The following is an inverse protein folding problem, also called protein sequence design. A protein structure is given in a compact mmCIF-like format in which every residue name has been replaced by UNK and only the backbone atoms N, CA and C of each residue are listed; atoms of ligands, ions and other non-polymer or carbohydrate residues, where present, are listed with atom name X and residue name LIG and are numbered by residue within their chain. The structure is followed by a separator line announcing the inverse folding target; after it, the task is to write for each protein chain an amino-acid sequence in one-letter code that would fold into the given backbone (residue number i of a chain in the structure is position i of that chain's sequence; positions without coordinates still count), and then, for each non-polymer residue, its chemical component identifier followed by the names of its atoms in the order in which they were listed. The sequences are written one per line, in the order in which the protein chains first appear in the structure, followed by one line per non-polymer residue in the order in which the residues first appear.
data_IF_153724960535
#
_entry.id   IF_153724960535
#
_cell.length_a   1.000
_cell.length_b   1.000
_cell.length_c   1.000
_cell.angle_alpha   90.00
_cell.angle_beta   90.00
_cell.angle_gamma   90.00
#
_symmetry.space_group_name_H-M   'P 1'
#
loop_
_entity.id
_entity.type
_entity.pdbx_description
1 polymer ?
#
# COMPACT_ATOMS: atom_id res chain seq x y z
N UNK A 1 -17.64 19.78 8.75
CA UNK A 1 -16.32 19.25 9.21
C UNK A 1 -16.60 17.49 9.60
N UNK A 2 -17.20 17.63 10.84
CA UNK A 2 -18.16 16.52 11.40
C UNK A 2 -19.38 15.83 10.53
N UNK A 3 -19.67 16.62 9.97
CA UNK A 3 -20.92 15.94 9.39
C UNK A 3 -20.54 15.21 8.03
N UNK A 4 -19.54 15.94 7.34
CA UNK A 4 -18.76 15.61 6.28
C UNK A 4 -17.84 13.97 6.60
N UNK A 5 -17.29 13.71 7.65
CA UNK A 5 -16.81 12.58 8.55
C UNK A 5 -17.98 11.78 8.68
N UNK A 6 -19.34 11.65 9.22
CA UNK A 6 -19.88 10.78 9.48
C UNK A 6 -21.07 10.27 7.76
N UNK A 7 -20.96 10.98 7.13
CA UNK A 7 -21.29 10.02 6.31
C UNK A 7 -20.07 9.81 4.85
N UNK A 8 -19.71 8.56 5.76
CA UNK A 8 -18.85 7.80 4.68
C UNK A 8 -19.31 6.96 3.40
N UNK A 9 -18.99 7.57 2.20
CA UNK A 9 -19.49 6.95 0.94
C UNK A 9 -19.08 5.06 0.32
N UNK A 10 -20.09 4.65 0.24
CA UNK A 10 -19.53 2.60 -0.09
C UNK A 10 -18.29 2.98 -0.53
N UNK A 11 -17.92 3.66 -1.33
CA UNK A 11 -16.14 3.51 -1.76
C UNK A 11 -15.31 3.94 -1.02
N UNK A 12 -15.88 5.00 -0.35
CA UNK A 12 -15.01 5.14 0.71
C UNK A 12 -14.95 3.92 2.07
N UNK A 13 -15.97 3.37 2.66
CA UNK A 13 -15.49 2.23 3.21
C UNK A 13 -15.08 1.05 2.65
N UNK A 14 -15.46 0.89 1.36
CA UNK A 14 -14.10 -0.16 0.91
C UNK A 14 -13.46 0.10 0.40
N UNK A 15 -12.49 1.25 0.14
CA UNK A 15 -10.85 1.77 0.52
C UNK A 15 -10.68 1.34 1.83
N UNK A 16 -10.93 1.59 2.78
CA UNK A 16 -10.61 1.60 3.75
C UNK A 16 -10.17 -0.42 4.48
N UNK A 17 -11.50 -1.32 4.12
CA UNK A 17 -11.76 -1.94 4.39
C UNK A 17 -10.30 -2.93 3.60
N UNK A 18 -10.40 -2.37 2.37
CA UNK A 18 -9.39 -2.86 1.63
C UNK A 18 -7.64 -2.67 2.63
N UNK A 19 -7.73 -1.54 2.64
CA UNK A 19 -6.65 -0.98 3.23
C UNK A 19 -6.20 -1.69 4.55
N UNK A 20 -7.49 -2.11 5.12
CA UNK A 20 -6.76 -2.91 6.50
C UNK A 20 -6.86 -4.14 6.07
N UNK A 21 -7.23 -4.73 4.87
CA UNK A 21 -6.90 -6.13 4.59
C UNK A 21 -5.87 -6.39 4.17
N UNK A 22 -5.44 -5.39 3.38
CA UNK A 22 -3.90 -5.48 2.74
C UNK A 22 -2.74 -5.65 3.61
N UNK A 23 -3.16 -4.87 4.91
CA UNK A 23 -2.32 -4.49 5.82
C UNK A 23 -1.63 -5.70 6.53
N UNK A 24 -3.25 -6.29 6.94
CA UNK A 24 -2.81 -7.57 7.39
C UNK A 24 -2.37 -8.48 6.60
N UNK A 25 -2.61 -8.47 5.47
CA UNK A 25 -2.32 -9.95 4.39
C UNK A 25 -0.75 -9.48 4.18
N UNK A 26 -0.44 -8.37 4.36
CA UNK A 26 1.10 -8.28 3.86
C UNK A 26 2.31 -8.25 5.17
N UNK A 27 1.52 -8.46 6.34
CA UNK A 27 2.31 -8.08 7.18
C UNK A 27 2.82 -9.63 7.67
N UNK A 28 4.22 -9.65 8.41
CA UNK A 28 4.52 -11.13 8.93
C UNK A 28 4.92 -10.94 10.21
N UNK A 29 4.14 -11.81 11.13
CA UNK A 29 4.27 -11.41 12.62
C UNK A 29 4.80 -9.88 12.85
N UNK A 30 3.51 -9.28 12.74
CA UNK A 30 3.02 -7.60 13.28
C UNK A 30 4.34 -6.68 12.13
N UNK A 31 4.65 -7.41 11.20
CA UNK A 31 5.90 -6.29 10.59
C UNK A 31 5.49 -6.34 9.07
N UNK A 32 5.75 -5.28 8.57
CA UNK A 32 5.11 -5.03 6.95
C UNK A 32 6.19 -4.01 6.48
N UNK A 33 6.86 -4.48 5.78
CA UNK A 33 7.86 -2.99 5.18
C UNK A 33 7.66 -3.34 3.76
N UNK A 34 7.86 -1.76 3.29
CA UNK A 34 7.39 -1.08 1.77
C UNK A 34 8.09 -2.75 0.79
N UNK A 35 7.61 -3.16 -0.14
CA UNK A 35 7.92 -4.02 -0.95
C UNK A 35 9.14 -3.80 -1.77
N UNK A 36 9.21 -2.28 -2.18
CA UNK A 36 10.23 -2.07 -3.34
C UNK A 36 11.67 -1.73 -2.80
N UNK A 37 11.71 -0.79 -1.35
CA UNK A 37 12.70 -0.97 -0.98
C UNK A 37 13.03 -1.49 0.46
N UNK A 38 12.52 -2.22 1.01
CA UNK A 38 12.46 -2.65 2.75
C UNK A 38 12.47 -2.08 3.53
N UNK A 39 11.98 -0.36 3.80
CA UNK A 39 11.85 0.40 4.75
C UNK A 39 10.69 -0.48 5.82
N UNK A 40 11.32 -0.54 7.12
CA UNK A 40 10.31 -0.70 8.07
C UNK A 40 9.81 0.02 8.93
N UNK A 41 8.71 0.52 8.98
CA UNK A 41 8.38 1.92 9.75
C UNK A 41 8.58 1.56 11.42
N UNK A 42 8.14 0.58 11.86
CA UNK A 42 8.09 0.10 13.50
C UNK A 42 9.50 0.01 14.03
N UNK A 43 10.42 -0.50 12.99
CA UNK A 43 12.00 -0.93 13.74
C UNK A 43 12.99 0.70 13.41
N UNK A 44 12.12 1.64 12.66
CA UNK A 44 12.63 2.59 12.67
C UNK A 44 12.59 3.83 13.46
N UNK A 45 10.75 4.19 13.92
CA UNK A 45 10.21 5.14 14.43
C UNK A 45 9.92 4.63 15.63
N UNK A 46 9.90 2.97 15.81
CA UNK A 46 9.24 2.44 17.31
C UNK A 46 8.16 2.16 16.53
N UNK A 47 7.21 1.29 17.78
CA UNK A 47 5.74 0.74 17.56
C UNK A 47 4.98 1.54 17.26
N UNK A 48 4.99 2.81 18.30
CA UNK A 48 3.81 4.15 18.52
C UNK A 48 4.19 4.43 17.22
N UNK A 49 5.15 5.19 17.08
CA UNK A 49 5.00 5.91 15.59
C UNK A 49 5.04 6.14 14.59
N UNK A 50 5.59 4.58 14.34
CA UNK A 50 5.60 4.23 13.05
C UNK A 50 4.43 3.00 12.53
N UNK A 51 3.87 2.90 13.94
CA UNK A 51 2.11 2.25 13.05
C UNK A 51 1.23 2.58 12.32
N UNK A 52 1.26 1.54 11.66
CA UNK A 52 0.10 2.03 10.07
C UNK A 52 0.47 3.22 9.00
N UNK A 53 1.72 3.24 9.07
CA UNK A 53 2.13 4.35 8.48
C UNK A 53 2.71 4.18 6.89
N UNK A 54 2.82 2.25 6.77
CA UNK A 54 3.14 2.03 5.42
C UNK A 54 1.60 2.69 4.15
N UNK A 55 1.98 3.03 3.57
CA UNK A 55 0.97 2.90 2.56
C UNK A 55 0.56 2.01 1.47
N UNK A 56 -0.77 2.05 0.89
CA UNK A 56 -0.90 0.83 -0.27
C UNK A 56 -1.46 1.25 -1.64
N UNK A 57 -0.46 0.62 -2.63
CA UNK A 57 -0.12 0.96 -3.78
C UNK A 57 -1.06 0.33 -4.69
N UNK A 58 -2.59 0.73 -5.04
CA UNK A 58 -3.27 0.46 -5.99
C UNK A 58 -2.84 -0.01 -7.77
N UNK A 59 -2.57 -1.06 -7.94
CA UNK A 59 -2.18 -1.28 -9.06
C UNK A 59 -3.20 -1.58 -10.24
N UNK A 60 -4.26 -1.41 -9.61
CA UNK A 60 -6.11 -1.58 -10.46
C UNK A 60 -6.48 -0.45 -9.93
N UNK A 61 -7.51 0.54 -10.43
CA UNK A 61 -8.42 1.25 -10.11
C UNK A 61 -9.37 0.86 -8.91
N UNK A 62 -9.88 1.18 -7.55
CA UNK A 62 -10.89 0.44 -7.10
C UNK A 62 -12.09 0.59 -7.85
N UNK A 63 -12.39 1.65 -8.94
CA UNK A 63 -13.78 1.45 -9.24
C UNK A 63 -13.79 0.63 -9.96
N UNK A 64 -12.94 -0.36 -10.33
CA UNK A 64 -13.23 -1.42 -11.36
C UNK A 64 -13.61 -2.87 -10.85
N UNK A 65 -14.05 -2.44 -9.21
CA UNK A 65 -14.43 -3.17 -8.23
C UNK A 65 -15.71 -3.13 -8.34
N UNK A 66 -16.45 -2.03 -8.71
CA UNK A 66 -17.79 -1.52 -8.78
C UNK A 66 -19.20 -3.16 -8.89
N UNK A 67 -19.77 -3.13 -8.04
CA UNK A 67 -20.57 -4.24 -8.73
C UNK A 67 -20.54 -5.37 -7.87
N UNK A 68 -19.25 -5.34 -7.06
CA UNK A 68 -18.76 -6.71 -6.29
C UNK A 68 -19.13 -6.25 -4.57
N UNK A 69 -19.22 -7.26 -4.08
CA UNK A 69 -19.91 -7.76 -2.54
C UNK A 69 -18.27 -6.98 -2.07
N UNK A 70 -17.55 -6.38 -1.11
CA UNK A 70 -17.15 -6.28 0.14
C UNK A 70 -15.80 -7.38 0.01
N UNK A 71 -16.50 -8.06 0.13
CA UNK A 71 -15.50 -9.54 0.39
C UNK A 71 -14.88 -10.26 -0.74
N UNK A 72 -15.93 -10.04 -2.33
CA UNK A 72 -15.31 -10.12 -3.17
C UNK A 72 -13.91 -9.70 -3.94
N UNK A 73 -14.09 -7.73 -3.28
CA UNK A 73 -13.22 -7.07 -3.95
C UNK A 73 -12.09 -7.11 -3.09
N UNK A 74 -12.43 -7.76 -2.16
CA UNK A 74 -11.06 -7.24 -1.32
C UNK A 74 -9.97 -8.66 -1.61
N UNK A 75 -10.73 -10.08 -1.68
CA UNK A 75 -10.48 -11.39 -2.44
C UNK A 75 -9.33 -10.80 -3.73
N UNK A 76 -10.11 -10.19 -4.76
CA UNK A 76 -9.55 -9.74 -6.02
C UNK A 76 -8.76 -9.06 -5.82
N UNK A 77 -8.57 -7.95 -4.96
CA UNK A 77 -7.92 -6.96 -5.13
C UNK A 77 -6.41 -6.89 -4.11
N UNK A 78 -6.40 -8.09 -3.43
CA UNK A 78 -5.25 -8.31 -3.17
C UNK A 78 -4.06 -8.66 -3.32
N UNK A 79 -4.10 -9.14 -4.83
CA UNK A 79 -3.14 -9.34 -5.86
C UNK A 79 -2.98 -7.86 -6.74
N UNK A 80 -3.51 -7.07 -6.43
CA UNK A 80 -3.50 -5.88 -7.18
C UNK A 80 -2.78 -4.91 -6.00
N UNK A 81 -2.25 -5.19 -5.07
CA UNK A 81 -2.35 -4.42 -4.03
C UNK A 81 -0.56 -4.56 -3.73
N UNK A 82 0.48 -3.16 -3.09
CA UNK A 82 1.54 -3.43 -2.55
C UNK A 82 1.72 -2.29 -1.90
N UNK A 83 2.30 -3.05 -0.65
CA UNK A 83 2.37 -2.59 0.38
C UNK A 83 3.96 -1.29 -0.67
N UNK A 84 3.91 -0.43 0.40
CA UNK A 84 5.15 0.81 -0.14
C UNK A 84 5.11 1.73 1.14
N UNK A 85 6.38 2.20 0.71
CA UNK A 85 6.15 3.43 1.72
C UNK A 85 6.31 4.74 0.90
N UNK A 86 5.91 5.51 1.62
CA UNK A 86 5.61 6.93 1.24
C UNK A 86 6.50 7.48 0.13
N UNK A 87 7.58 7.54 0.05
CA UNK A 87 8.85 7.25 -0.77
C UNK A 87 8.67 6.98 -2.18
N UNK A 88 8.81 5.50 -1.99
CA UNK A 88 8.50 4.21 -3.20
C UNK A 88 6.91 5.05 -3.68
N UNK A 89 5.82 5.21 -3.03
CA UNK A 89 4.70 5.36 -3.86
C UNK A 89 4.73 6.84 -4.41
N UNK A 90 5.47 8.21 -3.79
CA UNK A 90 5.92 9.21 -4.80
C UNK A 90 6.72 9.34 -5.83
N UNK A 91 7.52 8.19 -5.88
CA UNK A 91 8.73 7.84 -7.01
C UNK A 91 7.33 6.82 -7.93
N UNK A 92 6.77 5.76 -7.87
CA UNK A 92 6.07 5.16 -8.22
C UNK A 92 4.97 6.42 -9.07
N UNK A 93 4.33 7.12 -8.60
CA UNK A 93 3.40 7.70 -9.30
C UNK A 93 3.76 8.79 -10.35
N UNK A 94 4.67 9.45 -9.65
CA UNK A 94 5.30 10.38 -10.60
C UNK A 94 5.83 9.94 -11.74
N UNK A 95 6.36 8.71 -12.02
CA UNK A 95 6.73 8.12 -12.72
C UNK A 95 6.31 7.30 -14.16
N UNK A 96 4.77 6.79 -13.07
CA UNK A 96 3.89 6.15 -13.80
C UNK A 96 4.37 4.50 -13.64
N UNK A 97 5.38 4.29 -12.78
CA UNK A 97 5.52 3.04 -12.83
C UNK A 97 4.25 2.39 -12.62
N UNK A 98 3.38 1.28 -13.28
CA UNK A 98 2.04 0.77 -13.15
C UNK A 98 2.03 -0.58 -12.68
N UNK A 99 3.41 -1.41 -13.56
CA UNK A 99 3.16 -2.76 -13.76
C UNK A 99 3.54 -3.71 -13.52
N UNK A 100 4.87 -3.57 -13.17
CA UNK A 100 6.27 -4.46 -12.65
C UNK A 100 6.92 -3.62 -11.70
N UNK A 101 6.64 -4.11 -10.39
CA UNK A 101 7.60 -3.88 -9.18
C UNK A 101 9.07 -4.02 -9.60
N UNK A 102 9.11 -5.00 -9.95
CA UNK A 102 10.74 -6.19 -9.96
C UNK A 102 11.26 -5.62 -10.62
N UNK A 103 11.73 -4.81 -11.84
CA UNK A 103 12.44 -3.69 -12.43
C UNK A 103 12.95 -2.81 -11.21
N UNK A 104 11.99 -2.09 -10.94
CA UNK A 104 11.76 -0.77 -10.00
C UNK A 104 12.67 -1.05 -8.61
N UNK A 105 12.43 -2.42 -8.19
CA UNK A 105 12.94 -2.56 -6.73
C UNK A 105 14.49 -3.19 -7.45
N UNK A 106 14.59 -3.60 -8.31
CA UNK A 106 16.13 -3.71 -8.79
C UNK A 106 16.88 -3.01 -8.90
N UNK A 107 16.00 -1.87 -9.74
CA UNK A 107 16.97 -0.71 -9.94
C UNK A 107 17.14 0.26 -8.10
N UNK A 108 16.53 0.14 -7.43
CA UNK A 108 16.99 0.78 -6.10
C UNK A 108 17.60 0.04 -5.23
N UNK A 109 18.01 -1.61 -6.16
CA UNK A 109 19.03 -2.50 -4.97
C UNK A 109 20.26 -1.85 -5.62
N UNK A 110 20.17 -1.55 -6.87
CA UNK A 110 21.71 -1.38 -7.71
C UNK A 110 22.26 -0.04 -7.25
N UNK A 111 20.91 0.98 -7.02
CA UNK A 111 21.38 2.37 -6.85
C UNK A 111 21.93 2.56 -5.12
N UNK A 112 21.01 1.85 -4.50
CA UNK A 112 21.68 1.53 -3.04
C UNK A 112 23.15 0.96 -3.10
N UNK A 113 23.50 -0.09 -3.84
CA UNK A 113 24.84 -0.53 -3.83
C UNK A 113 25.90 0.13 -4.73
N UNK A 114 25.54 1.11 -5.57
CA UNK A 114 26.22 2.20 -6.01
C UNK A 114 26.91 3.14 -4.67
N UNK A 115 25.95 3.47 -3.70
CA UNK A 115 25.87 4.26 -3.29
C UNK A 115 26.62 4.20 -1.55
N UNK A 116 26.85 2.45 -1.97
CA UNK A 116 27.72 2.19 -0.26
C UNK A 116 29.26 2.16 -0.55
#
# INVERSE_FOLDING_TARGET
EGATSSRMSKTTQRSQKLRAAAIEHFSHNGVIQCDCCGFEFKSFYGPVYGKSCIEIHHLKPIFQYAGKSVEQTIDEALTNLLPVCPNCHRVIHKNNITLNKLPFKQHIMKQRLSMS
#
